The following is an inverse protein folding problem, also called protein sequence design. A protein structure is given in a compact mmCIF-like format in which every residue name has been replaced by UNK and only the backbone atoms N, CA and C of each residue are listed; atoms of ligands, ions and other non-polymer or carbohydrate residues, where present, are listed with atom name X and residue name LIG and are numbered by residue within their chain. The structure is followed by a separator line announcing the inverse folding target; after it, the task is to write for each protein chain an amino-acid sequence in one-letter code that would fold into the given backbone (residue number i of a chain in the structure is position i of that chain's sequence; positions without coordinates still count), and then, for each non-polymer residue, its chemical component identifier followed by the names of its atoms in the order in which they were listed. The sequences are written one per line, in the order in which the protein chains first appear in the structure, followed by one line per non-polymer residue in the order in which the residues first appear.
data_IF_483614658622
#
_entry.id   IF_483614658622
#
_cell.length_a   1.000
_cell.length_b   1.000
_cell.length_c   1.000
_cell.angle_alpha   90.00
_cell.angle_beta   90.00
_cell.angle_gamma   90.00
#
_symmetry.space_group_name_H-M   'P 1'
#
loop_
_entity.id
_entity.type
_entity.pdbx_description
1 polymer ?
#
# COMPACT_ATOMS: atom_id res chain seq x y z
N UNK A 1 -14.60 -20.21 -6.21
CA UNK A 1 -14.27 -18.78 -5.02
C UNK A 1 -13.40 -18.35 -5.64
N UNK A 2 -13.66 -16.70 -6.10
CA UNK A 2 -12.39 -16.16 -6.22
C UNK A 2 -11.75 -15.11 -5.02
N UNK A 3 -10.63 -15.43 -4.90
CA UNK A 3 -10.18 -15.07 -3.93
C UNK A 3 -9.58 -13.34 -4.14
N UNK A 4 -8.94 -13.06 -2.96
CA UNK A 4 -8.61 -11.38 -3.31
C UNK A 4 -7.51 -10.90 -4.07
N UNK A 5 -7.23 -10.44 -4.95
CA UNK A 5 -6.13 -10.02 -5.88
C UNK A 5 -5.74 -8.72 -5.40
N UNK A 6 -5.31 -8.43 -4.51
CA UNK A 6 -5.14 -6.66 -4.06
C UNK A 6 -3.83 -6.17 -4.51
N UNK A 7 -3.65 -4.78 -4.59
CA UNK A 7 -2.40 -4.31 -4.50
C UNK A 7 -2.34 -3.70 -3.09
N UNK A 8 -0.98 -3.11 -2.45
CA UNK A 8 -1.06 -2.40 -1.50
C UNK A 8 -0.23 -1.43 -2.21
N UNK A 9 -0.67 0.06 -1.62
CA UNK A 9 0.52 1.42 -2.19
C UNK A 9 0.52 2.01 -1.06
N UNK A 10 1.72 2.27 -0.71
CA UNK A 10 2.55 3.12 0.88
C UNK A 10 3.05 4.89 -0.47
N UNK A 11 1.22 5.73 -0.56
CA UNK A 11 1.85 6.59 -1.01
C UNK A 11 3.21 7.87 -0.27
N UNK A 12 4.50 8.14 -1.20
CA UNK A 12 4.88 9.19 -0.44
C UNK A 12 5.41 10.09 -1.70
N UNK A 13 6.29 11.15 -1.59
CA UNK A 13 6.27 12.34 -1.66
C UNK A 13 6.94 12.61 -3.23
N UNK A 14 7.90 11.43 -3.43
CA UNK A 14 8.06 10.78 -4.65
C UNK A 14 8.80 9.48 -4.91
N UNK A 15 8.18 8.63 -4.02
CA UNK A 15 7.78 7.24 -4.28
C UNK A 15 6.18 6.79 -4.34
N UNK A 16 6.30 5.61 -4.18
CA UNK A 16 4.76 4.83 -3.76
C UNK A 16 5.25 3.21 -3.72
N UNK A 17 5.25 2.82 -2.59
CA UNK A 17 6.21 1.54 -2.60
C UNK A 17 4.79 0.42 -2.93
N UNK A 18 4.93 -0.71 -3.63
CA UNK A 18 3.98 -1.71 -4.25
C UNK A 18 3.87 -2.65 -3.48
N UNK A 19 2.95 -3.45 -3.37
CA UNK A 19 2.68 -4.66 -2.57
C UNK A 19 1.64 -5.42 -3.17
N UNK A 20 1.78 -6.68 -3.58
CA UNK A 20 0.51 -7.00 -3.83
C UNK A 20 0.39 -8.53 -3.43
N UNK A 21 -0.70 -9.31 -3.48
CA UNK A 21 -1.24 -10.65 -2.59
C UNK A 21 -0.52 -11.44 -3.40
N UNK A 22 -0.82 -12.77 -2.79
CA UNK A 22 0.01 -13.50 -3.33
C UNK A 22 -1.38 -14.44 -3.94
N UNK A 23 -1.31 -15.87 -4.84
CA UNK A 23 -2.21 -16.20 -5.69
C UNK A 23 -3.15 -17.05 -4.95
N UNK A 24 -3.08 -17.17 -3.25
CA UNK A 24 -4.48 -17.22 -2.55
C UNK A 24 -4.89 -16.27 -1.43
N UNK A 25 -4.19 -15.21 -1.47
CA UNK A 25 -4.68 -13.67 -1.18
C UNK A 25 -4.59 -13.78 0.76
N UNK A 26 -3.12 -14.75 0.98
CA UNK A 26 -3.35 -14.27 2.75
C UNK A 26 -1.99 -14.25 2.77
N UNK A 27 -1.00 -13.73 1.81
CA UNK A 27 0.30 -12.85 2.26
C UNK A 27 0.25 -11.63 1.02
N UNK A 28 0.63 -10.60 1.36
CA UNK A 28 1.25 -9.44 1.03
C UNK A 28 3.14 -9.69 0.38
N UNK A 29 3.51 -9.94 -0.74
CA UNK A 29 4.64 -9.85 -1.22
C UNK A 29 4.84 -8.10 -1.78
N UNK A 30 5.84 -7.83 -1.58
CA UNK A 30 6.71 -6.60 -2.13
C UNK A 30 6.85 -6.77 -3.57
N UNK A 31 6.87 -5.87 -4.20
CA UNK A 31 6.85 -6.19 -5.25
C UNK A 31 7.63 -4.81 -6.15
N UNK A 32 7.43 -3.73 -5.81
CA UNK A 32 8.22 -2.55 -6.81
C UNK A 32 7.87 -1.00 -5.96
N UNK A 33 9.11 -0.29 -6.47
CA UNK A 33 9.14 1.27 -5.86
C UNK A 33 8.90 1.53 -7.23
N UNK A 34 7.99 3.02 -7.05
CA UNK A 34 7.86 3.34 -8.16
C UNK A 34 7.88 4.97 -8.20
N UNK A 35 9.05 5.64 -8.88
CA UNK A 35 10.24 6.72 -8.36
C UNK A 35 9.00 7.59 -9.35
N UNK A 36 8.99 8.82 -8.87
CA UNK A 36 9.08 10.31 -9.99
C UNK A 36 9.89 11.71 -9.29
N UNK A 37 9.87 12.58 -9.90
CA UNK A 37 10.82 13.74 -9.56
C UNK A 37 9.79 14.60 -8.96
N UNK A 38 8.95 14.58 -9.16
CA UNK A 38 7.74 15.71 -8.55
C UNK A 38 6.77 15.08 -8.20
N UNK A 39 6.38 15.37 -6.78
CA UNK A 39 4.99 14.80 -5.88
C UNK A 39 3.70 14.83 -6.97
N UNK A 40 3.68 15.94 -7.90
CA UNK A 40 2.47 16.12 -8.55
C UNK A 40 2.98 15.29 -10.28
N UNK A 41 3.48 14.62 -10.04
CA UNK A 41 3.98 14.61 -11.78
C UNK A 41 3.71 12.53 -11.54
N UNK A 42 2.21 12.72 -11.08
CA UNK A 42 1.84 11.03 -11.03
C UNK A 42 1.10 10.54 -12.10
N UNK A 43 1.18 11.43 -13.28
CA UNK A 43 0.62 10.35 -15.08
C UNK A 43 1.12 9.06 -14.90
N UNK A 44 2.46 9.08 -14.75
CA UNK A 44 3.28 7.93 -15.15
C UNK A 44 3.41 7.21 -13.89
N UNK A 45 2.94 7.72 -12.67
CA UNK A 45 3.02 6.05 -11.56
C UNK A 45 1.47 5.81 -11.74
N UNK A 46 0.43 6.57 -11.68
CA UNK A 46 -0.62 6.22 -12.26
C UNK A 46 -1.00 5.01 -13.07
N UNK A 47 -0.32 5.18 -14.58
CA UNK A 47 0.20 4.12 -15.16
C UNK A 47 0.49 2.93 -15.29
N UNK A 48 1.84 3.14 -13.94
CA UNK A 48 2.80 1.74 -13.86
C UNK A 48 1.76 0.73 -13.12
N UNK A 49 0.77 1.83 -12.46
CA UNK A 49 0.10 1.01 -11.25
C UNK A 49 -1.48 0.53 -12.07
N UNK A 50 -1.56 0.83 -12.91
CA UNK A 50 -2.86 0.38 -13.89
C UNK A 50 -2.00 -1.03 -14.37
N UNK A 51 -0.91 -0.86 -15.50
CA UNK A 51 -0.11 -2.00 -15.43
C UNK A 51 -0.05 -3.20 -14.67
N UNK A 52 0.20 -2.86 -13.63
CA UNK A 52 0.01 -4.06 -12.79
C UNK A 52 -1.08 -4.80 -12.41
N UNK A 53 -1.94 -3.99 -12.47
CA UNK A 53 -3.36 -4.17 -12.16
C UNK A 53 -4.02 -5.08 -13.23
N UNK A 54 -3.86 -4.92 -14.19
CA UNK A 54 -3.71 -5.36 -15.35
C UNK A 54 -3.07 -7.01 -15.36
N UNK A 55 -1.72 -6.76 -14.73
CA UNK A 55 -1.16 -7.96 -15.29
C UNK A 55 -1.20 -8.93 -14.67
N UNK A 56 -1.63 -8.61 -12.95
CA UNK A 56 -1.91 -9.28 -12.15
C UNK A 56 -3.34 -10.17 -11.82
N UNK A 57 -4.50 -9.22 -12.61
CA UNK A 57 -5.95 -9.06 -12.49
C UNK A 57 -6.01 -8.49 -11.17
N UNK A 58 -5.91 -7.49 -10.73
CA UNK A 58 -6.32 -7.06 -9.14
C UNK A 58 -7.68 -6.47 -9.48
N UNK A 59 -8.33 -6.84 -8.19
CA UNK A 59 -9.46 -6.64 -8.20
C UNK A 59 -9.67 -5.52 -6.97
N UNK A 60 -9.18 -5.35 -6.45
CA UNK A 60 -8.89 -4.40 -4.81
C UNK A 60 -7.53 -3.77 -4.77
N UNK A 61 -8.00 -2.21 -4.52
CA UNK A 61 -6.99 -1.47 -4.58
C UNK A 61 -6.90 -1.05 -2.89
N UNK A 62 -5.64 -1.09 -1.99
CA UNK A 62 -5.49 -0.68 -0.59
C UNK A 62 -4.39 0.35 -0.40
N UNK A 63 -4.84 1.41 -0.11
CA UNK A 63 -3.73 2.40 -0.17
C UNK A 63 -3.94 3.01 1.47
N UNK A 64 -2.32 3.17 2.05
CA UNK A 64 -2.51 3.41 3.42
C UNK A 64 -2.28 4.70 3.98
N UNK A 65 -3.08 5.14 4.61
CA UNK A 65 -3.80 6.45 5.05
C UNK A 65 -2.72 7.08 6.45
N UNK A 66 -2.02 8.02 5.83
CA UNK A 66 -1.11 8.59 7.29
C UNK A 66 -1.73 9.47 7.97
N UNK A 67 -2.31 8.26 9.17
CA UNK A 67 -2.59 9.81 10.26
C UNK A 67 -1.41 10.24 11.22
N UNK A 68 -1.71 11.02 12.13
CA UNK A 68 -1.07 11.93 13.18
C UNK A 68 -0.88 10.68 13.90
N UNK A 69 -0.22 11.05 15.01
CA UNK A 69 -0.37 10.09 16.24
C UNK A 69 -1.79 10.16 16.64
N UNK A 70 -2.28 11.46 17.30
CA UNK A 70 -3.89 11.64 17.97
C UNK A 70 -4.48 10.61 16.92
N UNK A 71 -4.40 10.40 16.05
CA UNK A 71 -5.36 9.69 15.22
C UNK A 71 -6.23 10.91 13.80
N UNK A 72 -5.51 11.80 13.52
CA UNK A 72 -6.06 13.20 12.98
C UNK A 72 -5.79 12.96 11.78
N UNK A 73 -6.24 13.12 10.31
CA UNK A 73 -5.73 13.52 9.64
C UNK A 73 -4.76 14.86 9.12
N UNK A 74 -4.00 14.47 8.91
CA UNK A 74 -3.15 15.99 8.25
C UNK A 74 -2.83 16.08 6.88
N UNK A 75 -1.65 17.26 6.58
CA UNK A 75 -1.66 16.88 4.73
C UNK A 75 -0.93 15.71 4.39
N UNK A 76 -0.44 15.16 5.17
CA UNK A 76 -0.34 13.26 4.14
C UNK A 76 -1.21 12.91 4.11
N UNK A 77 -2.27 12.36 4.93
CA UNK A 77 -3.73 12.05 4.56
C UNK A 77 -4.37 12.50 3.57
N UNK A 78 -4.27 14.11 3.19
CA UNK A 78 -5.25 14.59 2.00
C UNK A 78 -4.74 14.26 0.97
N UNK A 79 -3.29 14.08 0.83
CA UNK A 79 -2.56 13.74 -0.15
C UNK A 79 -2.69 12.35 -0.73
N UNK A 80 -2.62 11.31 -0.02
CA UNK A 80 -3.24 10.05 0.03
C UNK A 80 -4.17 9.77 -0.48
N UNK A 81 -5.13 10.49 0.04
CA UNK A 81 -6.97 10.15 -0.53
C UNK A 81 -7.26 11.05 -1.97
N UNK A 82 -6.30 12.32 -1.95
CA UNK A 82 -5.97 12.56 -3.57
C UNK A 82 -5.58 11.32 -4.60
N UNK A 83 -4.68 11.01 -4.46
CA UNK A 83 -4.22 10.01 -5.24
C UNK A 83 -5.07 8.33 -5.52
N UNK A 84 -5.79 7.86 -4.02
CA UNK A 84 -6.47 7.14 -4.30
C UNK A 84 -7.44 7.72 -4.91
N UNK A 85 -8.30 8.80 -4.98
CA UNK A 85 -9.00 9.47 -5.85
C UNK A 85 -9.11 8.93 -7.46
N UNK A 86 -7.53 9.55 -7.41
CA UNK A 86 -6.83 9.47 -9.22
C UNK A 86 -6.92 7.99 -9.98
N UNK A 87 -6.76 7.27 -8.90
CA UNK A 87 -6.94 5.99 -9.00
C UNK A 87 -8.34 5.17 -9.43
N UNK A 88 -9.32 5.62 -8.57
CA UNK A 88 -10.26 5.48 -8.43
C UNK A 88 -10.80 5.92 -10.04
N UNK A 89 -10.99 7.17 -10.29
CA UNK A 89 -11.38 7.56 -11.51
C UNK A 89 -10.48 7.02 -12.61
N UNK A 90 -9.21 6.26 -13.14
CA UNK A 90 -8.71 5.95 -13.83
C UNK A 90 -9.22 4.23 -13.95
N UNK A 91 -9.22 3.46 -13.01
CA UNK A 91 -9.26 2.38 -13.02
C UNK A 91 -10.90 1.86 -12.56
N UNK A 92 -11.58 2.40 -11.82
CA UNK A 92 -13.20 2.07 -11.13
C UNK A 92 -13.30 1.85 -10.46
N UNK A 93 -11.68 1.25 -9.65
CA UNK A 93 -12.20 0.50 -8.58
C UNK A 93 -11.80 1.49 -7.46
N UNK A 94 -12.58 1.28 -6.46
CA UNK A 94 -12.49 2.36 -5.20
C UNK A 94 -11.59 1.89 -4.06
N UNK A 95 -10.31 2.64 -4.04
CA UNK A 95 -9.52 2.20 -2.88
C UNK A 95 -10.17 1.78 -1.84
N UNK A 96 -9.53 0.93 -0.87
CA UNK A 96 -9.30 0.86 0.78
C UNK A 96 -8.55 1.42 1.46
N UNK A 97 -8.53 2.47 2.45
CA UNK A 97 -7.77 3.08 3.08
C UNK A 97 -7.99 2.27 4.38
N UNK A 98 -6.36 2.35 4.89
CA UNK A 98 -6.07 1.76 5.52
C UNK A 98 -4.67 2.49 6.67
N UNK A 99 -5.20 2.40 8.21
CA UNK A 99 -4.22 3.51 8.77
C UNK A 99 -2.95 2.26 9.03
N UNK A 100 -2.45 3.80 8.68
CA UNK A 100 -0.70 3.15 8.50
C UNK A 100 0.40 4.28 9.57
N UNK A 101 -0.16 4.46 10.47
CA UNK A 101 0.38 5.58 11.77
C UNK A 101 1.74 4.52 12.36
N UNK A 102 1.44 3.26 12.75
CA UNK A 102 2.59 2.52 12.91
C UNK A 102 3.59 1.31 11.96
N UNK A 103 2.83 1.71 10.89
CA UNK A 103 3.41 0.57 9.69
C UNK A 103 4.99 1.12 9.77
N UNK A 104 5.60 2.37 9.38
CA UNK A 104 6.91 2.62 9.32
C UNK A 104 7.58 2.30 10.29
N UNK A 105 7.44 2.74 11.70
CA UNK A 105 7.94 2.25 12.77
C UNK A 105 8.75 0.58 12.68
N UNK A 106 7.60 -0.50 12.62
CA UNK A 106 7.33 -1.84 12.46
C UNK A 106 8.10 -1.94 11.33
N UNK A 107 8.14 -1.30 10.36
CA UNK A 107 9.60 -1.59 9.36
C UNK A 107 10.79 -1.30 9.27
N UNK A 108 11.30 -0.18 10.10
CA UNK A 108 12.39 0.53 10.60
C UNK A 108 12.67 -0.59 11.36
N UNK A 109 12.17 -0.84 12.52
CA UNK A 109 12.60 -1.90 13.72
C UNK A 109 12.92 -2.73 12.70
N UNK A 110 12.27 -3.77 12.18
CA UNK A 110 12.89 -4.99 11.14
C UNK A 110 14.50 -4.77 10.68
N UNK A 111 14.55 -3.59 10.08
CA UNK A 111 16.07 -3.48 9.23
C UNK A 111 16.95 -3.15 9.73
N UNK A 112 16.92 -2.35 10.96
CA UNK A 112 17.92 -2.09 12.51
C UNK A 112 18.25 -3.67 12.69
N UNK A 113 16.95 -4.39 12.90
CA UNK A 113 18.02 -5.76 13.03
C UNK A 113 18.64 -6.83 11.82
N UNK A 114 18.22 -6.47 10.74
CA UNK A 114 19.06 -6.99 9.48
C UNK A 114 20.69 -5.95 8.79
N UNK A 115 20.98 -5.06 9.46
CA UNK A 115 21.67 -3.83 9.53
C UNK A 115 21.66 -3.42 8.65
N UNK A 116 21.18 -3.56 7.32
CA UNK A 116 20.99 -2.64 6.39
C UNK A 116 21.78 -1.34 5.88
N UNK A 117 22.58 -1.09 4.66
CA UNK A 117 23.04 0.56 4.78
C UNK A 117 21.71 1.48 4.41
N UNK A 118 22.15 2.92 4.88
CA UNK A 118 20.81 4.03 4.80
C UNK A 118 20.19 3.81 3.44
N UNK A 119 20.83 3.90 2.25
CA UNK A 119 20.09 3.92 1.10
C UNK A 119 18.69 2.90 1.20
N UNK A 120 19.76 1.82 1.31
CA UNK A 120 18.97 0.68 1.07
C UNK A 120 17.64 0.22 1.97
N UNK A 121 17.93 1.38 2.98
CA UNK A 121 16.88 0.59 4.30
C UNK A 121 15.91 2.06 3.64
N UNK A 122 15.83 3.17 3.20
CA UNK A 122 14.63 3.30 2.38
C UNK A 122 14.01 2.98 1.80
N UNK A 123 14.21 2.22 0.86
CA UNK A 123 14.11 1.82 -0.29
C UNK A 123 13.15 0.22 0.19
N UNK A 124 13.67 -0.78 1.79
CA UNK A 124 13.15 -1.91 1.99
C UNK A 124 11.76 -1.06 2.76
N UNK A 125 12.28 -0.15 3.40
CA UNK A 125 10.74 0.65 4.17
C UNK A 125 9.95 1.07 3.67
N UNK A 126 9.88 1.84 2.51
CA UNK A 126 9.00 1.92 1.26
C UNK A 126 7.76 1.04 0.97
N UNK A 127 8.94 -0.27 0.47
CA UNK A 127 8.46 -1.58 -0.06
C UNK A 127 7.83 -2.23 1.23
N UNK A 128 8.09 -2.72 2.22
CA UNK A 128 7.50 -3.34 3.82
C UNK A 128 6.65 -2.56 3.65
N UNK A 129 6.15 -1.11 3.83
CA UNK A 129 5.34 -0.39 4.52
C UNK A 129 4.64 -0.58 3.17
N UNK A 130 4.65 -1.19 1.91
CA UNK A 130 3.50 -1.32 1.48
C UNK A 130 2.64 -2.61 1.89
N UNK A 131 3.88 -3.84 2.11
CA UNK A 131 3.61 -4.82 2.53
C UNK A 131 2.13 -5.29 3.62
N UNK A 132 3.00 -4.28 4.86
CA UNK A 132 2.11 -4.07 6.22
C UNK A 132 0.52 -3.95 6.43
N UNK A 133 0.76 -2.93 5.08
CA UNK A 133 -0.87 -2.03 5.03
C UNK A 133 -1.22 -3.39 4.17
N UNK A 134 -0.90 -3.59 3.08
CA UNK A 134 -1.79 -4.48 2.41
C UNK A 134 -1.95 -5.83 3.28
N UNK A 135 -0.96 -6.67 4.06
CA UNK A 135 -0.96 -7.43 5.17
C UNK A 135 -2.22 -7.34 6.38
N UNK A 136 -2.64 -6.23 6.80
CA UNK A 136 -3.07 -5.62 7.76
C UNK A 136 -4.94 -6.15 6.88
N UNK A 137 -4.80 -5.09 5.64
CA UNK A 137 -6.00 -5.32 5.13
C UNK A 137 -6.48 -6.63 4.69
N UNK A 138 -5.83 -7.62 4.46
CA UNK A 138 -6.24 -8.76 3.67
C UNK A 138 -6.25 -9.76 5.56
N UNK A 139 -5.40 -9.21 6.71
CA UNK A 139 -6.28 -9.86 7.86
C UNK A 139 -7.92 -9.54 8.44
N UNK A 140 -7.83 -8.14 8.26
CA UNK A 140 -9.13 -7.39 8.35
C UNK A 140 -10.43 -8.32 8.20
N UNK A 141 -9.67 -8.38 6.71
CA UNK A 141 -11.25 -9.46 5.68
C UNK A 141 -10.94 -10.56 6.27
N UNK A 142 -10.39 -11.69 6.62
CA UNK A 142 -10.23 -12.31 7.14
C UNK A 142 -10.93 -12.77 8.65
N UNK A 143 -10.40 -11.65 9.35
CA UNK A 143 -10.98 -11.46 10.57
C UNK A 143 -12.73 -11.61 10.53
N UNK A 144 -13.33 -10.66 9.62
CA UNK A 144 -14.47 -10.31 9.39
C UNK A 144 -15.12 -11.77 8.65
N UNK A 145 -14.85 -12.46 8.02
CA UNK A 145 -15.40 -13.48 7.00
C UNK A 145 -15.58 -14.50 8.33
N UNK A 146 -14.79 -15.01 9.23
CA UNK A 146 -14.80 -15.86 10.44
C UNK A 146 -15.62 -15.04 11.30
N UNK A 147 -16.20 -13.78 11.40
CA UNK A 147 -17.03 -13.82 12.01
C UNK A 147 -18.55 -13.73 11.52
N UNK A 148 -18.65 -13.89 10.37
CA UNK A 148 -19.71 -14.03 9.67
C UNK A 148 -20.03 -15.02 9.07
N UNK A 149 -19.37 -16.35 10.16
CA UNK A 149 -19.60 -17.49 9.69
C UNK A 149 -20.07 -18.28 10.96
N UNK A 150 -20.06 -17.73 11.77
CA UNK A 150 -20.51 -18.27 13.73
C UNK A 150 -22.50 -17.67 13.56
#
# INVERSE_FOLDING_TARGET
MEGVRAVGLDYGSKTVGVAISDEIGLTAVSCEIIRREKENHLRKTCARIEEIIAEKNINTIVVGLPLNMNGKEGERAAKAREFAGMLERRTGIRPVMVDERLTTVEADELIRLTGNHKKDRKEHIDSMAAAIILEDYLNMRRNEHGKDQI
#
